data_IF_481594843887
#
_entry.id   IF_481594843887
#
_cell.length_a   1.000
_cell.length_b   1.000
_cell.length_c   1.000
_cell.angle_alpha   90.00
_cell.angle_beta   90.00
_cell.angle_gamma   90.00
#
_symmetry.space_group_name_H-M   'P 1'
#
loop_
_entity.id
_entity.type
_entity.pdbx_description
1 polymer ?
#
# COMPACT_ATOMS: atom_id res chain seq x y z
N UNK A 1 -9.34 2.37 9.00
CA UNK A 1 -8.47 0.80 9.55
C UNK A 1 -7.12 1.63 7.85
N UNK A 2 -6.00 1.09 8.18
CA UNK A 2 -5.00 1.31 7.56
C UNK A 2 -4.49 0.64 6.27
N UNK A 3 -4.46 -0.38 6.26
CA UNK A 3 -4.33 -1.56 5.25
C UNK A 3 -4.95 -2.69 5.60
N UNK A 4 -5.37 -3.49 4.90
CA UNK A 4 -5.22 -4.99 5.00
C UNK A 4 -5.29 -6.13 4.30
N UNK A 5 -5.04 -7.21 4.28
CA UNK A 5 -5.01 -8.59 3.19
C UNK A 5 -5.65 -9.89 3.89
N UNK A 6 -5.81 -10.26 2.76
CA UNK A 6 -6.67 -11.88 2.74
C UNK A 6 -6.00 -12.79 2.44
N UNK A 7 -4.40 -12.81 1.94
CA UNK A 7 -3.55 -13.78 1.32
C UNK A 7 -3.08 -14.59 2.84
N UNK A 8 -3.27 -15.67 2.59
CA UNK A 8 -3.65 -17.02 1.83
C UNK A 8 -4.76 -16.67 2.06
N UNK A 9 -6.18 -16.59 0.62
CA UNK A 9 -7.40 -16.74 1.29
C UNK A 9 -7.82 -17.98 1.87
N UNK A 10 -8.61 -18.06 3.21
CA UNK A 10 -9.32 -19.13 3.70
C UNK A 10 -10.44 -19.07 4.18
N UNK A 11 -11.73 -19.95 3.81
CA UNK A 11 -12.84 -19.70 4.25
C UNK A 11 -13.46 -19.55 5.03
N UNK A 12 -14.02 -17.94 5.15
CA UNK A 12 -14.24 -17.75 6.80
C UNK A 12 -12.94 -17.14 7.45
N UNK A 13 -11.98 -16.49 6.86
CA UNK A 13 -11.06 -16.07 6.94
C UNK A 13 -11.71 -14.58 8.00
N UNK A 14 -11.20 -13.58 8.92
CA UNK A 14 -11.21 -12.29 9.05
C UNK A 14 -10.11 -11.64 8.11
N UNK A 15 -10.37 -10.32 7.94
CA UNK A 15 -9.63 -9.61 7.30
C UNK A 15 -8.22 -9.53 8.12
N UNK A 16 -6.92 -9.40 7.80
CA UNK A 16 -6.18 -9.51 8.44
C UNK A 16 -5.35 -7.30 8.22
N UNK A 17 -5.16 -6.62 9.33
CA UNK A 17 -5.04 -5.53 9.10
C UNK A 17 -3.53 -5.40 9.53
N UNK A 18 -3.12 -4.44 8.68
CA UNK A 18 -1.97 -3.70 9.19
C UNK A 18 -2.12 -2.53 10.22
N UNK A 19 -1.47 -2.78 11.37
CA UNK A 19 -0.90 -1.79 12.52
C UNK A 19 0.05 -0.69 12.13
N UNK A 20 -0.13 0.52 12.52
CA UNK A 20 0.66 1.40 12.43
C UNK A 20 2.33 1.56 12.56
N UNK A 21 2.71 0.52 13.72
CA UNK A 21 3.76 0.16 13.81
C UNK A 21 4.45 -0.71 12.87
N UNK A 22 3.47 -1.70 12.48
CA UNK A 22 4.20 -2.80 10.95
C UNK A 22 4.02 -1.89 9.76
N UNK A 23 3.61 -0.86 9.62
CA UNK A 23 3.51 0.07 8.68
C UNK A 23 4.90 0.99 8.68
N UNK A 24 5.66 1.28 9.61
CA UNK A 24 7.00 1.99 9.27
C UNK A 24 7.61 1.27 9.37
N UNK A 25 8.12 0.40 9.18
CA UNK A 25 8.89 -0.98 8.79
C UNK A 25 8.72 -1.21 7.36
N UNK A 26 9.77 -0.65 6.05
CA UNK A 26 9.81 -0.69 4.85
C UNK A 26 9.83 -1.58 4.37
N UNK A 27 9.89 -3.02 5.24
CA UNK A 27 10.19 -4.37 4.82
C UNK A 27 8.45 -5.04 4.48
N UNK A 28 7.68 -4.10 5.68
CA UNK A 28 6.55 -4.40 5.88
C UNK A 28 5.81 -4.21 4.33
N UNK A 29 6.20 -2.76 4.24
CA UNK A 29 5.58 -2.05 3.27
C UNK A 29 5.83 -2.55 1.85
N UNK A 30 6.48 -2.76 1.87
CA UNK A 30 7.29 -3.66 0.30
C UNK A 30 6.24 -4.70 0.03
N UNK A 31 5.85 -5.86 0.84
CA UNK A 31 5.23 -6.97 1.09
C UNK A 31 3.90 -6.65 0.90
N UNK A 32 3.93 -5.39 1.69
CA UNK A 32 2.17 -5.14 1.36
C UNK A 32 2.33 -4.48 0.06
N UNK A 33 3.12 -3.84 -1.06
CA UNK A 33 3.36 -3.87 -2.02
C UNK A 33 3.04 -4.88 -2.83
N UNK A 34 4.17 -5.82 -2.68
CA UNK A 34 3.75 -7.67 -3.29
C UNK A 34 2.41 -7.44 -3.20
N UNK A 35 1.80 -7.59 -2.25
CA UNK A 35 0.04 -8.12 -2.03
C UNK A 35 -0.52 -7.03 -3.00
N UNK A 36 -0.47 -6.24 -3.17
CA UNK A 36 -1.84 -4.95 -3.71
C UNK A 36 -1.48 -5.52 -5.04
N UNK A 37 -0.06 -5.84 -5.51
CA UNK A 37 0.40 -6.20 -7.11
C UNK A 37 -0.47 -6.98 -7.61
N UNK A 38 -1.33 -8.46 -6.62
CA UNK A 38 -1.76 -9.71 -7.06
C UNK A 38 -3.40 -9.12 -6.26
N UNK A 39 -3.56 -8.08 -6.05
CA UNK A 39 -5.03 -7.65 -5.87
C UNK A 39 -5.35 -8.45 -4.34
N UNK A 40 -4.47 -9.07 -3.70
CA UNK A 40 -4.42 -9.46 -2.15
C UNK A 40 -4.15 -8.62 -0.98
N UNK A 41 -4.37 -7.68 -1.19
CA UNK A 41 -4.45 -6.22 -0.28
C UNK A 41 -5.17 -4.95 -0.94
N UNK A 42 -5.30 -4.24 0.28
CA UNK A 42 -5.85 -2.66 -0.16
C UNK A 42 -5.57 -1.71 1.41
N UNK A 43 -4.78 -0.73 0.34
CA UNK A 43 -4.55 0.36 1.37
C UNK A 43 -5.67 1.50 1.64
N UNK A 44 -6.25 1.45 2.85
CA UNK A 44 -7.38 2.59 2.46
C UNK A 44 -6.69 3.96 2.54
N UNK A 45 -7.94 5.15 2.39
CA UNK A 45 -7.40 6.18 2.11
C UNK A 45 -6.46 6.76 3.40
N UNK A 46 -6.73 6.60 4.98
CA UNK A 46 -5.91 6.79 5.77
C UNK A 46 -4.61 6.16 5.50
N UNK A 47 -5.13 5.30 5.35
CA UNK A 47 -3.65 4.04 4.96
C UNK A 47 -2.38 5.12 4.30
N UNK A 48 -2.95 5.18 2.82
CA UNK A 48 -2.08 6.27 2.14
C UNK A 48 -1.76 7.49 2.71
N UNK A 49 -2.56 8.25 3.27
CA UNK A 49 -2.19 9.18 4.13
C UNK A 49 -1.50 9.42 5.12
N UNK A 50 -1.19 8.00 5.95
CA UNK A 50 -0.07 7.61 6.80
C UNK A 50 1.16 7.33 6.17
N UNK A 51 1.35 6.85 5.48
CA UNK A 51 2.05 6.16 4.27
C UNK A 51 3.17 7.38 4.05
N UNK A 52 2.00 8.49 2.88
CA UNK A 52 2.46 9.63 2.51
C UNK A 52 2.91 10.71 4.06
N UNK A 53 2.41 10.59 4.64
CA UNK A 53 2.79 11.29 5.73
C UNK A 53 4.10 11.13 6.41
N UNK A 54 4.65 9.47 6.48
CA UNK A 54 5.50 8.87 7.48
C UNK A 54 6.70 8.99 6.41
N UNK A 55 6.64 8.66 5.28
CA UNK A 55 7.90 8.42 4.46
C UNK A 55 8.02 9.18 2.96
N UNK A 56 7.03 10.39 2.83
CA UNK A 56 7.06 10.84 1.73
C UNK A 56 6.91 10.18 0.49
N UNK A 57 6.55 11.04 -0.58
CA UNK A 57 6.35 10.10 -2.15
C UNK A 57 7.85 9.31 -2.73
N UNK A 58 9.17 10.03 -2.09
CA UNK A 58 10.42 9.64 -2.87
C UNK A 58 10.62 8.29 -2.30
N UNK A 59 10.52 8.05 -1.05
CA UNK A 59 10.79 6.68 -0.12
C UNK A 59 9.67 5.92 -0.73
N UNK A 60 8.02 6.18 -0.25
CA UNK A 60 7.37 5.15 -1.21
C UNK A 60 8.07 4.43 -2.49
N UNK A 61 8.48 5.29 -3.24
CA UNK A 61 8.27 5.09 -4.90
C UNK A 61 9.87 4.30 -4.85
N UNK A 62 10.77 4.41 -4.02
CA UNK A 62 12.13 3.44 -4.08
C UNK A 62 11.43 2.26 -3.28
N UNK A 63 10.69 1.46 -2.51
CA UNK A 63 9.91 0.76 -1.98
C UNK A 63 9.00 0.20 -3.24
N UNK A 64 8.50 0.76 -3.85
CA UNK A 64 7.71 0.37 -5.11
C UNK A 64 8.10 -0.28 -6.01
N UNK A 65 9.69 0.30 -6.38
CA UNK A 65 10.36 0.12 -7.75
C UNK A 65 11.03 -1.52 -7.13
N UNK A 66 11.52 -1.34 -5.65
CA UNK A 66 11.87 -3.25 -5.03
C UNK A 66 10.46 -4.13 -5.34
N UNK A 67 9.28 -3.56 -5.09
CA UNK A 67 7.85 -4.60 -5.22
C UNK A 67 7.52 -4.77 -6.68
N UNK A 68 7.70 -4.08 -7.46
CA UNK A 68 7.17 -3.99 -8.76
C UNK A 68 5.80 -3.66 -8.85
N UNK A 69 5.22 -3.02 -8.03
CA UNK A 69 3.55 -2.98 -8.07
C UNK A 69 3.18 -1.86 -9.22
N UNK A 70 3.46 -0.24 -8.99
CA UNK A 70 2.99 0.89 -9.74
C UNK A 70 4.28 0.84 -11.47
N UNK A 71 3.72 0.52 -12.37
CA UNK A 71 4.55 0.90 -13.37
C UNK A 71 4.41 1.94 -13.66
N UNK A 72 5.54 2.88 -12.84
CA UNK A 72 5.91 4.21 -13.24
C UNK A 72 7.30 4.24 -13.02
N UNK A 73 7.53 5.21 -14.49
CA UNK A 73 9.25 5.58 -14.96
C UNK A 73 9.82 6.60 -14.19
N UNK A 74 8.69 7.57 -13.59
CA UNK A 74 9.47 8.73 -12.97
C UNK A 74 8.12 8.69 -11.28
N UNK A 75 8.84 9.63 -10.35
CA UNK A 75 8.13 10.04 -9.58
C UNK A 75 6.88 10.87 -9.68
N UNK A 76 6.71 11.55 -10.44
CA UNK A 76 5.40 12.42 -11.11
C UNK A 76 4.68 11.06 -11.48
N UNK A 77 4.78 9.93 -12.41
CA UNK A 77 3.95 9.29 -12.97
C UNK A 77 3.73 8.28 -11.70
N UNK A 78 4.44 8.36 -10.52
CA UNK A 78 4.34 7.24 -9.66
C UNK A 78 3.31 8.24 -8.49
N UNK A 79 3.12 9.73 -8.40
CA UNK A 79 2.27 10.45 -7.58
C UNK A 79 0.91 10.24 -8.16
N UNK A 80 0.59 10.38 -9.62
CA UNK A 80 -0.27 10.47 -10.31
C UNK A 80 -1.41 9.23 -10.06
N UNK A 81 -0.28 7.82 -10.23
CA UNK A 81 -0.96 6.79 -9.75
C UNK A 81 -1.53 6.55 -8.47
N UNK A 82 -0.64 6.79 -7.28
CA UNK A 82 -0.68 7.14 -5.89
C UNK A 82 -2.04 7.84 -5.79
N UNK A 83 -2.30 9.14 -6.56
CA UNK A 83 -3.76 9.77 -6.47
C UNK A 83 -5.07 9.24 -6.67
N UNK A 84 -4.66 8.14 -7.86
CA UNK A 84 -5.48 7.16 -8.64
C UNK A 84 -5.69 6.71 -7.48
N UNK A 85 -5.08 5.70 -6.87
CA UNK A 85 -5.28 4.65 -6.15
C UNK A 85 -5.97 5.20 -5.00
N UNK A 86 -5.87 6.58 -4.18
CA UNK A 86 -6.21 7.31 -2.67
C UNK A 86 -8.09 7.62 -3.39
N UNK A 87 -7.88 8.00 -4.47
CA UNK A 87 -9.39 8.16 -5.75
C UNK A 87 -10.73 7.25 -5.10
N UNK A 88 -9.90 6.04 -5.73
CA UNK A 88 -10.68 4.72 -5.57
C UNK A 88 -10.75 4.10 -4.40
N UNK A 89 -9.58 4.05 -3.31
CA UNK A 89 -9.85 3.44 -1.72
C UNK A 89 -11.16 4.45 -1.30
N UNK A 90 -11.18 3.13 -0.17
CA UNK A 90 -12.85 3.96 0.99
C UNK A 90 -11.79 4.34 1.90
N UNK A 91 -12.56 5.37 2.30
CA UNK A 91 -12.59 6.53 3.72
C UNK A 91 -12.56 5.74 4.90
N UNK A 92 -12.85 3.95 5.06
CA UNK A 92 -12.89 3.94 6.31
C UNK A 92 -12.02 4.74 7.91
#
# INVERSE_FOLDING_TARGET
MLAYYFYPFEPNQNVREYSKEQLMDTKIVETLFDYCQILEAYITKQGWAFLIDHYGYEKLYEIDKASGWIDADTLEEYKEWVQYYISISEDE
#
